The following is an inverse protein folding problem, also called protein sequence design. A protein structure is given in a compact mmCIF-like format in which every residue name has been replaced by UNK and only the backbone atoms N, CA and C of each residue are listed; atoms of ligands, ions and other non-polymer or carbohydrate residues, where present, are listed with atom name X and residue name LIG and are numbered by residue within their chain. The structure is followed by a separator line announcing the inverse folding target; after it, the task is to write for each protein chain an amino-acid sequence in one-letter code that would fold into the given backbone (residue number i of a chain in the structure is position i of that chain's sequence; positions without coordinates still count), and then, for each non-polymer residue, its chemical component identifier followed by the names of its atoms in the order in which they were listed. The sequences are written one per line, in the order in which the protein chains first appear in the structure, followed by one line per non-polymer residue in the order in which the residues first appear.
data_IF_232434361665
#
_entry.id   IF_232434361665
#
_cell.length_a   1.000
_cell.length_b   1.000
_cell.length_c   1.000
_cell.angle_alpha   90.00
_cell.angle_beta   90.00
_cell.angle_gamma   90.00
#
_symmetry.space_group_name_H-M   'P 1'
#
loop_
_entity.id
_entity.type
_entity.pdbx_description
1 polymer ?
#
# COMPACT_ATOMS: atom_id res chain seq x y z
N UNK A 1 9.66 -34.74 6.36
CA UNK A 1 8.41 -34.46 5.93
C UNK A 1 8.49 -34.21 4.03
N UNK A 2 7.59 -35.07 3.15
CA UNK A 2 6.98 -34.73 1.60
C UNK A 2 6.25 -33.92 2.11
N UNK A 3 5.96 -33.70 0.64
CA UNK A 3 5.20 -32.03 0.17
C UNK A 3 3.67 -32.46 0.56
N UNK A 4 2.99 -33.26 0.60
CA UNK A 4 1.57 -33.68 0.95
C UNK A 4 1.56 -33.93 2.54
N UNK A 5 2.57 -34.38 3.63
CA UNK A 5 2.53 -34.60 4.81
C UNK A 5 2.54 -32.68 5.15
N UNK A 6 3.48 -32.16 4.18
CA UNK A 6 3.25 -30.81 4.83
C UNK A 6 2.75 -29.70 4.44
N UNK A 7 1.70 -30.02 3.40
CA UNK A 7 0.38 -29.23 3.03
C UNK A 7 -0.95 -30.05 4.14
N UNK A 8 -1.18 -30.81 4.55
CA UNK A 8 -1.57 -31.06 5.68
C UNK A 8 -1.75 -30.86 6.98
N UNK A 9 -0.44 -30.70 7.23
CA UNK A 9 0.22 -30.27 8.55
C UNK A 9 -0.03 -29.21 8.41
N UNK A 10 0.05 -28.29 7.41
CA UNK A 10 -0.11 -26.54 7.57
C UNK A 10 -1.76 -26.19 7.31
N UNK A 11 -2.27 -26.87 6.46
CA UNK A 11 -3.71 -27.23 6.39
C UNK A 11 -4.37 -27.38 7.66
N UNK A 12 -3.91 -27.87 8.50
CA UNK A 12 -4.82 -28.58 10.22
C UNK A 12 -3.72 -27.35 10.71
N UNK A 13 -3.01 -26.57 10.98
CA UNK A 13 -1.87 -25.81 12.13
C UNK A 13 -3.32 -24.55 11.60
N UNK A 14 -3.10 -23.88 10.45
CA UNK A 14 -3.38 -22.86 9.74
C UNK A 14 -4.67 -22.74 8.52
N UNK A 15 -6.34 -22.91 9.26
CA UNK A 15 -7.08 -23.30 8.37
C UNK A 15 -7.65 -22.49 7.23
N UNK A 16 -7.01 -20.98 7.63
CA UNK A 16 -7.67 -19.66 7.22
C UNK A 16 -6.50 -19.67 5.99
N UNK A 17 -5.54 -20.43 5.82
CA UNK A 17 -4.58 -20.23 4.81
C UNK A 17 -5.16 -20.26 3.52
N UNK A 18 -4.71 -19.37 2.68
CA UNK A 18 -4.79 -19.56 1.20
C UNK A 18 -3.67 -20.24 0.26
N UNK A 19 -3.05 -19.82 0.13
CA UNK A 19 -1.41 -19.70 -0.30
C UNK A 19 -0.24 -19.24 0.26
N UNK A 20 0.80 -20.22 -0.65
CA UNK A 20 2.60 -19.85 0.36
C UNK A 20 3.29 -20.31 -1.16
N UNK A 21 3.91 -18.93 -0.87
CA UNK A 21 5.23 -19.05 -2.28
C UNK A 21 6.42 -18.53 -1.58
N UNK A 22 7.66 -19.41 -2.34
CA UNK A 22 8.75 -19.43 -1.06
C UNK A 22 9.82 -19.08 -1.95
N UNK A 23 10.20 -18.32 -2.37
CA UNK A 23 11.74 -18.30 -2.94
C UNK A 23 12.88 -18.17 -2.41
N UNK A 24 14.18 -18.86 -2.84
CA UNK A 24 15.55 -19.08 -2.48
C UNK A 24 16.59 -18.59 -3.86
N UNK A 25 17.31 -17.59 -3.52
CA UNK A 25 18.13 -17.37 -4.72
C UNK A 25 17.77 -16.81 -5.83
N UNK A 26 16.27 -16.05 -6.00
CA UNK A 26 15.54 -15.24 -6.48
C UNK A 26 14.89 -16.71 -7.41
N UNK A 27 14.69 -18.09 -6.95
CA UNK A 27 14.43 -19.17 -7.85
C UNK A 27 13.19 -19.60 -6.84
N UNK A 28 12.08 -19.97 -7.85
CA UNK A 28 10.84 -20.37 -6.60
C UNK A 28 11.06 -21.76 -6.34
N UNK A 29 11.34 -22.06 -5.06
CA UNK A 29 11.14 -23.40 -4.27
C UNK A 29 10.26 -23.77 -3.45
N UNK A 30 8.99 -23.22 -3.34
CA UNK A 30 7.74 -24.18 -3.06
C UNK A 30 6.71 -22.88 -3.39
N UNK A 31 5.77 -23.91 -3.70
CA UNK A 31 4.56 -23.30 -3.93
C UNK A 31 3.50 -24.29 -3.23
N UNK A 32 2.50 -23.65 -2.56
CA UNK A 32 0.71 -24.61 -1.98
C UNK A 32 -0.16 -23.63 -1.68
N UNK A 33 -1.37 -24.56 -2.46
CA UNK A 33 -2.36 -23.56 -2.47
C UNK A 33 -3.52 -24.54 -1.27
N UNK A 34 -4.53 -23.53 -0.36
CA UNK A 34 -5.55 -24.01 0.03
C UNK A 34 -6.60 -22.95 -0.39
N UNK A 35 -8.14 -23.71 0.86
CA UNK A 35 -9.12 -23.41 0.42
C UNK A 35 -10.06 -22.70 -0.62
N UNK A 36 -9.43 -23.40 -2.01
CA UNK A 36 -10.11 -23.75 -3.55
C UNK A 36 -9.33 -22.53 -4.10
N UNK A 37 -8.26 -22.07 -3.38
CA UNK A 37 -7.09 -20.59 -4.25
C UNK A 37 -6.52 -21.33 -4.92
N UNK A 38 -5.78 -20.66 -6.24
CA UNK A 38 -4.77 -21.11 -7.15
C UNK A 38 -3.29 -19.70 -6.61
N UNK A 39 -2.24 -20.36 -7.23
CA UNK A 39 -1.25 -19.43 -6.52
C UNK A 39 -1.16 -17.96 -7.13
N UNK A 40 -1.89 -17.72 -7.89
CA UNK A 40 -2.22 -16.72 -8.48
C UNK A 40 -3.41 -15.56 -8.36
N UNK A 41 -4.01 -16.47 -7.70
CA UNK A 41 -5.49 -16.12 -7.41
C UNK A 41 -4.98 -14.59 -6.38
N UNK A 42 -5.55 -13.97 -6.82
CA UNK A 42 -5.51 -12.26 -5.88
C UNK A 42 -6.38 -12.26 -4.30
N UNK A 43 -5.93 -12.03 -3.56
CA UNK A 43 -6.89 -11.53 -1.99
C UNK A 43 -6.43 -9.71 -1.65
N UNK A 44 -7.42 -9.30 -0.72
CA UNK A 44 -7.15 -8.07 0.09
C UNK A 44 -6.10 -8.58 0.87
N UNK A 45 -4.91 -7.74 0.53
CA UNK A 45 -3.52 -8.06 1.49
C UNK A 45 -3.85 -7.16 2.97
N UNK A 46 -5.34 -6.60 3.19
CA UNK A 46 -5.71 -5.80 4.25
C UNK A 46 -4.28 -4.67 4.50
N UNK A 47 -3.41 -4.74 5.71
CA UNK A 47 -2.57 -3.48 5.74
C UNK A 47 -1.30 -3.58 4.98
N UNK A 48 -0.84 -4.77 4.50
CA UNK A 48 0.24 -5.09 4.26
C UNK A 48 0.77 -4.03 2.61
N UNK A 49 -1.14 -3.18 2.66
CA UNK A 49 -1.21 -2.42 1.15
C UNK A 49 0.30 -0.91 2.11
N UNK A 50 -0.09 -0.65 3.35
CA UNK A 50 0.75 0.48 3.64
C UNK A 50 2.72 0.10 3.41
N UNK A 51 2.83 -1.22 3.34
CA UNK A 51 4.21 -1.05 2.75
C UNK A 51 4.36 -0.57 1.25
N UNK A 52 3.28 -1.26 0.25
CA UNK A 52 3.68 -1.46 -0.90
C UNK A 52 3.37 0.09 -1.36
N UNK A 53 2.47 1.61 -0.75
CA UNK A 53 2.29 2.45 -0.51
C UNK A 53 3.73 3.34 -0.15
N UNK A 54 4.55 2.55 1.29
CA UNK A 54 5.66 2.85 1.50
C UNK A 54 6.97 3.10 0.08
N UNK A 55 6.58 1.70 -0.83
CA UNK A 55 7.30 1.45 -1.64
C UNK A 55 7.27 2.11 -2.99
N UNK A 56 6.01 2.69 -3.47
CA UNK A 56 5.24 4.03 -4.27
C UNK A 56 6.27 5.60 -3.41
N UNK A 57 6.28 5.50 -2.45
CA UNK A 57 6.76 6.99 -1.72
C UNK A 57 8.21 6.85 -2.38
N UNK A 58 8.94 5.64 -2.30
CA UNK A 58 9.97 5.66 -2.53
C UNK A 58 10.95 5.70 -3.95
N UNK A 59 9.72 5.07 -4.73
CA UNK A 59 9.95 5.18 -5.91
C UNK A 59 9.64 6.50 -6.49
N UNK A 60 8.89 7.52 -5.96
CA UNK A 60 8.76 8.96 -6.18
C UNK A 60 9.24 9.99 -5.93
N UNK A 61 10.28 9.68 -4.53
CA UNK A 61 11.82 10.00 -4.32
C UNK A 61 12.80 9.81 -4.99
N UNK A 62 13.00 8.74 -5.56
CA UNK A 62 14.05 8.03 -6.77
C UNK A 62 14.14 8.76 -8.40
N UNK A 63 12.41 9.26 -8.50
CA UNK A 63 12.09 9.44 -9.61
C UNK A 63 11.99 11.36 -9.08
N UNK A 64 12.56 11.92 -8.06
CA UNK A 64 12.18 13.23 -7.85
C UNK A 64 11.47 14.62 -7.81
N UNK A 65 10.32 13.09 -7.46
CA UNK A 65 8.61 13.82 -7.63
C UNK A 65 8.61 14.29 -6.45
N UNK A 66 9.49 13.76 -5.40
CA UNK A 66 9.22 14.23 -3.56
C UNK A 66 11.07 14.17 -3.64
N UNK A 67 11.30 15.37 -3.12
CA UNK A 67 12.77 15.77 -2.81
C UNK A 67 13.26 15.40 -1.64
N UNK A 68 12.55 14.56 -0.24
CA UNK A 68 12.59 14.14 1.07
C UNK A 68 11.57 13.71 1.39
N UNK A 69 11.85 12.96 2.19
CA UNK A 69 10.73 12.43 3.10
C UNK A 69 11.02 13.36 4.57
N UNK A 70 11.92 14.23 4.46
CA UNK A 70 11.53 15.38 5.88
C UNK A 70 10.69 16.51 5.07
N UNK A 71 10.68 16.33 3.70
CA UNK A 71 9.65 17.55 3.88
C UNK A 71 8.39 18.00 4.32
N UNK A 72 7.63 18.80 4.24
CA UNK A 72 6.60 19.08 5.03
C UNK A 72 5.47 18.78 3.99
N UNK A 73 4.08 18.11 4.78
CA UNK A 73 3.44 17.79 3.83
C UNK A 73 2.71 18.56 3.23
N UNK A 74 2.47 19.84 3.76
CA UNK A 74 1.55 20.69 3.11
C UNK A 74 2.52 21.45 1.74
N UNK A 75 3.96 20.83 1.72
CA UNK A 75 4.52 21.69 0.80
C UNK A 75 3.95 20.83 -1.00
N UNK A 76 3.07 20.10 -0.67
CA UNK A 76 2.83 19.14 -1.97
C UNK A 76 1.53 19.19 -2.53
N UNK A 77 0.41 20.00 -1.15
CA UNK A 77 -0.78 20.26 -1.06
C UNK A 77 -1.03 22.09 -1.08
N UNK A 78 -0.46 22.71 -2.43
CA UNK A 78 -0.24 24.67 -1.74
C UNK A 78 -1.61 25.14 -2.22
N UNK A 79 -3.13 24.25 -2.72
CA UNK A 79 -4.08 24.28 -2.48
C UNK A 79 -5.10 24.64 -1.52
N UNK A 80 -4.36 23.74 -0.47
CA UNK A 80 -5.15 23.46 0.71
C UNK A 80 -5.16 24.29 1.63
N UNK A 81 -5.76 24.86 2.28
CA UNK A 81 -6.44 25.77 3.34
C UNK A 81 -6.48 25.51 4.50
N UNK A 82 -5.68 25.68 4.88
CA UNK A 82 -5.19 25.18 6.89
C UNK A 82 -6.36 26.02 7.42
N UNK A 83 -7.27 25.43 8.58
CA UNK A 83 -8.23 25.83 9.41
C UNK A 83 -7.30 26.79 10.08
N UNK A 84 -8.50 27.89 10.63
CA UNK A 84 -7.69 28.95 11.21
C UNK A 84 -7.45 28.54 12.51
N UNK A 85 -6.19 28.47 13.63
CA UNK A 85 -5.97 28.22 14.72
C UNK A 85 -4.86 26.73 14.55
N UNK A 86 -4.86 26.03 13.46
CA UNK A 86 -4.20 24.91 13.37
C UNK A 86 -2.46 25.30 12.87
N UNK A 87 -1.67 24.76 13.74
CA UNK A 87 -0.46 25.09 13.59
C UNK A 87 0.92 24.28 13.43
N UNK A 88 0.20 23.05 14.03
CA UNK A 88 1.03 21.92 14.25
C UNK A 88 1.06 21.70 12.46
N UNK A 89 0.30 21.24 12.02
CA UNK A 89 -0.31 20.57 10.53
C UNK A 89 1.18 21.33 9.64
N UNK A 90 1.95 22.57 9.71
CA UNK A 90 2.66 23.02 8.95
C UNK A 90 4.08 22.67 9.41
N UNK A 91 4.60 21.67 10.69
CA UNK A 91 5.54 20.82 10.99
C UNK A 91 5.59 19.34 10.72
N UNK A 92 4.60 18.98 10.30
CA UNK A 92 4.25 17.55 9.76
C UNK A 92 5.12 17.00 7.88
N UNK A 93 5.73 16.10 8.60
CA UNK A 93 6.80 15.33 7.54
C UNK A 93 6.03 14.38 7.09
N UNK A 94 6.30 14.13 5.96
CA UNK A 94 6.20 12.73 4.67
C UNK A 94 6.71 11.63 5.97
N UNK A 95 7.54 12.03 6.79
CA UNK A 95 8.49 10.93 7.15
C UNK A 95 7.42 10.74 8.74
N UNK A 96 6.50 11.68 8.82
CA UNK A 96 5.66 11.78 10.26
C UNK A 96 4.80 10.51 9.55
N UNK A 97 4.15 10.81 8.70
CA UNK A 97 3.55 9.28 8.02
C UNK A 97 3.49 8.03 8.17
N UNK A 98 4.73 8.14 6.77
CA UNK A 98 5.44 7.07 6.90
C UNK A 98 5.77 5.93 8.15
N UNK A 99 5.92 6.87 8.94
CA UNK A 99 6.43 6.00 10.48
C UNK A 99 5.32 6.19 11.51
N UNK A 100 4.24 6.98 10.81
CA UNK A 100 2.92 6.59 12.21
C UNK A 100 3.27 7.49 13.86
N UNK A 101 3.96 8.68 12.99
CA UNK A 101 4.13 9.82 14.17
C UNK A 101 3.10 10.91 13.73
N UNK A 102 2.09 10.61 12.87
CA UNK A 102 1.76 12.25 12.79
C UNK A 102 0.76 12.32 13.88
N UNK A 103 0.51 13.09 14.57
CA UNK A 103 -1.01 13.74 15.12
C UNK A 103 -2.21 13.67 14.55
N UNK A 104 -3.16 13.47 15.22
CA UNK A 104 -4.48 13.72 14.24
C UNK A 104 -5.31 14.23 15.67
N UNK A 105 -6.12 15.41 15.20
CA UNK A 105 -7.45 15.50 15.83
C UNK A 105 -8.87 14.81 15.95
N UNK A 106 -8.43 13.55 15.96
CA UNK A 106 -9.19 12.59 16.04
C UNK A 106 -8.93 11.06 17.12
N UNK A 107 -9.80 10.63 17.31
CA UNK A 107 -9.42 9.25 18.70
C UNK A 107 -10.01 8.55 17.65
N UNK A 108 -8.68 7.11 17.44
CA UNK A 108 -8.79 6.21 16.61
C UNK A 108 -9.08 6.33 15.24
N UNK A 109 -9.08 5.67 14.08
CA UNK A 109 -9.29 5.70 12.84
C UNK A 109 -11.14 6.45 12.87
N UNK A 110 -11.02 7.21 12.03
CA UNK A 110 -11.91 8.35 11.63
C UNK A 110 -12.98 7.91 10.24
N UNK A 111 -12.97 6.24 10.36
CA UNK A 111 -13.65 5.63 9.19
C UNK A 111 -14.96 6.48 8.43
N UNK A 112 -16.23 6.51 8.68
CA UNK A 112 -16.93 7.21 8.78
C UNK A 112 -16.81 8.84 7.98
N UNK A 113 -16.09 8.96 8.70
CA UNK A 113 -15.82 10.34 8.38
C UNK A 113 -14.88 10.85 6.55
N UNK A 114 -14.11 10.29 6.74
CA UNK A 114 -13.37 10.06 5.54
C UNK A 114 -14.19 9.51 4.66
N UNK A 115 -14.30 7.88 4.46
CA UNK A 115 -15.24 7.48 3.55
C UNK A 115 -16.34 7.74 3.12
N UNK A 116 -17.35 8.94 4.18
CA UNK A 116 -18.33 9.77 3.41
C UNK A 116 -18.45 10.68 2.80
N UNK A 117 -16.99 11.09 2.67
CA UNK A 117 -16.64 12.21 2.20
C UNK A 117 -16.10 12.41 0.32
N UNK A 118 -16.21 13.25 -0.42
CA UNK A 118 -15.86 13.24 -2.04
C UNK A 118 -14.36 13.32 -2.03
N UNK A 119 -13.48 13.82 -1.24
CA UNK A 119 -12.26 14.09 -1.14
C UNK A 119 -11.57 13.70 0.02
N UNK A 120 -10.91 11.88 0.06
CA UNK A 120 -10.42 11.58 0.94
C UNK A 120 -9.51 11.99 1.17
N UNK A 121 -8.28 12.63 0.50
CA UNK A 121 -6.92 13.23 0.67
C UNK A 121 -7.14 14.37 1.88
N UNK A 122 -8.02 15.38 1.28
CA UNK A 122 -8.53 16.68 1.49
C UNK A 122 -9.40 16.81 3.29
N UNK A 123 -9.76 15.58 3.40
CA UNK A 123 -10.48 15.60 4.66
C UNK A 123 -9.86 14.52 5.37
N UNK A 124 -8.53 13.93 5.52
CA UNK A 124 -7.58 13.41 6.17
C UNK A 124 -6.61 14.53 6.24
N UNK A 125 -6.15 15.52 5.15
CA UNK A 125 -5.86 16.48 5.32
C UNK A 125 -6.17 17.80 6.80
N UNK A 126 -7.95 18.05 6.65
CA UNK A 126 -8.67 18.21 7.88
C UNK A 126 -8.12 17.91 9.20
N UNK A 127 -8.05 16.29 9.37
CA UNK A 127 -7.34 15.79 10.56
C UNK A 127 -6.21 15.94 11.39
N UNK A 128 -5.36 16.08 10.46
CA UNK A 128 -3.83 16.11 10.92
C UNK A 128 -3.59 17.55 11.10
N UNK A 129 -2.43 17.11 12.66
CA UNK A 129 -2.46 18.50 13.21
C UNK A 129 -3.20 17.94 14.65
N UNK A 130 -3.08 19.02 15.22
CA UNK A 130 -3.74 19.57 16.98
C UNK A 130 -3.24 19.77 17.97
N UNK A 131 -3.86 20.24 18.80
CA UNK A 131 -3.40 20.72 19.83
C UNK A 131 -1.79 20.57 20.94
N UNK A 132 -1.94 18.75 20.48
CA UNK A 132 -0.79 18.12 21.23
C UNK A 132 0.68 18.44 20.47
N UNK A 133 0.58 18.98 19.59
CA UNK A 133 1.89 18.89 18.20
C UNK A 133 2.18 17.86 18.64
N UNK A 134 3.49 17.21 17.58
CA UNK A 134 4.09 16.36 17.28
C UNK A 134 5.01 15.97 18.63
N UNK A 135 4.39 14.26 19.16
CA UNK A 135 4.90 14.10 20.23
C UNK A 135 5.98 13.23 20.31
N UNK A 136 6.33 12.32 18.96
CA UNK A 136 7.07 11.15 18.26
C UNK A 136 6.46 9.61 18.87
N UNK A 137 5.53 9.90 19.36
CA UNK A 137 4.23 8.77 19.55
C UNK A 137 4.09 8.15 18.76
N UNK A 138 4.05 6.60 18.60
CA UNK A 138 3.46 6.07 17.55
C UNK A 138 1.98 6.12 17.85
N UNK A 139 1.20 6.05 16.67
CA UNK A 139 -0.39 6.43 16.72
C UNK A 139 -0.64 5.54 15.52
N UNK A 140 -1.04 4.57 15.17
CA UNK A 140 -1.44 3.39 14.20
C UNK A 140 -2.84 4.35 13.92
N UNK A 141 -2.41 4.24 12.36
CA UNK A 141 -3.70 5.32 11.39
C UNK A 141 -4.02 4.60 10.49
N UNK A 142 -5.38 3.95 9.57
CA UNK A 142 -4.98 3.39 8.64
C UNK A 142 -5.74 4.70 7.50
N UNK A 143 -7.13 5.06 7.98
CA UNK A 143 -7.68 5.77 6.51
C UNK A 143 -7.09 6.69 6.34
N UNK A 144 -6.55 7.53 7.62
CA UNK A 144 -5.95 9.01 7.17
C UNK A 144 -4.23 8.74 6.57
N UNK A 145 -3.89 7.49 6.41
CA UNK A 145 -3.02 7.55 5.83
C UNK A 145 -2.98 7.94 3.76
N UNK A 146 -4.30 7.68 3.65
CA UNK A 146 -4.61 8.59 2.21
C UNK A 146 -3.51 9.77 2.06
N UNK A 147 -3.69 10.53 2.54
CA UNK A 147 -2.31 11.64 2.35
C UNK A 147 -1.64 11.07 1.69
N UNK A 148 -1.17 10.52 1.88
CA UNK A 148 -0.05 9.63 1.14
C UNK A 148 0.16 9.07 -0.38
N UNK A 149 -0.90 8.56 -0.86
CA UNK A 149 -1.41 8.41 -1.78
C UNK A 149 -1.68 9.84 -2.78
N UNK A 150 -2.83 10.52 -1.93
CA UNK A 150 -2.99 11.89 -2.48
C UNK A 150 -2.04 12.79 -2.79
N UNK A 151 -0.88 12.44 -2.20
CA UNK A 151 0.82 13.71 -2.43
C UNK A 151 1.13 12.86 -3.56
N UNK A 152 1.36 11.88 -3.79
CA UNK A 152 1.71 10.90 -4.76
C UNK A 152 0.61 11.52 -6.30
N UNK A 153 -0.63 11.18 -5.55
CA UNK A 153 -1.38 11.65 -7.04
C UNK A 153 -1.12 13.35 -7.65
N UNK A 154 -1.07 14.09 -6.46
CA UNK A 154 -0.27 15.50 -6.28
C UNK A 154 1.06 15.75 -7.26
N UNK A 155 2.34 15.22 -7.18
CA UNK A 155 3.43 14.86 -7.45
C UNK A 155 3.13 14.19 -8.94
N UNK A 156 2.94 13.25 -9.16
CA UNK A 156 2.99 12.34 -10.68
C UNK A 156 1.98 12.69 -11.29
N UNK A 157 0.53 12.99 -10.91
CA UNK A 157 -0.25 13.29 -11.83
C UNK A 157 -1.00 11.67 -12.32
N UNK A 158 -0.65 10.95 -12.06
CA UNK A 158 -1.11 9.54 -11.85
C UNK A 158 -2.07 9.15 -10.80
N UNK A 159 -3.09 8.38 -11.27
CA UNK A 159 -3.84 7.46 -10.00
C UNK A 159 -2.92 6.99 -9.53
N UNK A 160 -2.52 6.27 -8.35
CA UNK A 160 -1.99 5.49 -7.36
C UNK A 160 -1.86 4.11 -8.41
N UNK A 161 -3.07 3.73 -8.53
CA UNK A 161 -2.88 2.51 -9.35
C UNK A 161 -1.87 2.44 -10.90
N UNK A 162 -2.04 3.45 -11.86
CA UNK A 162 -1.31 4.24 -12.99
C UNK A 162 0.11 4.29 -12.69
N UNK A 163 0.24 4.99 -11.44
CA UNK A 163 1.99 4.62 -10.94
C UNK A 163 2.47 3.63 -10.41
N UNK A 164 1.60 3.07 -9.83
CA UNK A 164 1.98 1.42 -9.28
C UNK A 164 2.69 0.77 -10.62
N UNK A 165 1.43 0.71 -11.48
CA UNK A 165 1.37 -0.75 -12.72
C UNK A 165 2.95 -0.05 -13.29
N UNK A 166 3.23 1.45 -13.64
CA UNK A 166 4.11 1.67 -14.38
C UNK A 166 5.66 1.57 -13.70
N UNK A 167 5.63 2.04 -12.25
CA UNK A 167 7.11 1.35 -11.96
C UNK A 167 6.94 0.78 -10.75
N UNK A 168 5.92 -0.07 -10.32
CA UNK A 168 6.69 -1.19 -9.48
C UNK A 168 6.20 -2.13 -9.99
N UNK A 169 5.18 -2.75 -10.85
CA UNK A 169 4.14 -3.83 -10.70
C UNK A 169 4.73 -4.27 -12.05
N UNK A 170 4.84 -3.50 -13.50
CA UNK A 170 5.11 -4.10 -14.99
C UNK A 170 6.90 -4.50 -14.85
N UNK A 171 7.68 -3.67 -14.48
CA UNK A 171 8.94 -4.27 -13.95
C UNK A 171 9.03 -4.94 -13.39
N UNK A 172 8.59 -6.10 -12.46
CA UNK A 172 8.59 -6.98 -11.61
C UNK A 172 7.62 -8.26 -11.96
N UNK A 173 7.11 -7.97 -13.21
CA UNK A 173 6.08 -9.14 -13.69
C UNK A 173 4.81 -9.36 -12.76
N UNK A 174 4.23 -8.16 -12.33
CA UNK A 174 2.69 -8.43 -11.43
C UNK A 174 1.92 -7.72 -12.62
N UNK A 175 0.72 -8.62 -12.71
CA UNK A 175 -0.47 -8.29 -13.45
C UNK A 175 -0.54 -7.09 -13.32
N UNK A 176 -1.12 -6.18 -14.11
CA UNK A 176 -1.58 -4.55 -14.29
C UNK A 176 -2.79 -4.86 -13.31
N UNK A 177 -3.21 -3.90 -12.35
CA UNK A 177 -4.32 -3.88 -11.64
C UNK A 177 -5.29 -2.51 -11.74
N UNK A 178 -6.12 -2.53 -11.55
CA UNK A 178 -7.42 -1.37 -11.94
C UNK A 178 -8.11 -1.06 -10.76
N UNK A 179 -8.34 0.39 -10.32
CA UNK A 179 -9.00 1.12 -9.67
C UNK A 179 -10.36 0.16 -9.25
N UNK A 180 -10.98 0.19 -7.99
CA UNK A 180 -12.53 -0.59 -7.50
C UNK A 180 -12.68 0.46 -6.74
N UNK A 181 -14.16 1.07 -6.67
CA UNK A 181 -14.40 2.05 -6.12
C UNK A 181 -16.16 1.53 -5.74
N UNK A 182 -16.56 1.55 -4.13
CA UNK A 182 -17.36 0.90 -3.71
C UNK A 182 -18.16 2.36 -3.64
N UNK A 183 -19.57 1.84 -3.97
CA UNK A 183 -20.55 3.39 -3.98
C UNK A 183 -21.36 3.01 -2.85
N UNK A 184 -21.87 2.36 -2.03
CA UNK A 184 -21.85 2.59 -0.95
C UNK A 184 -21.42 1.57 0.65
N UNK A 185 -21.41 1.91 1.33
CA UNK A 185 -20.79 1.58 2.99
C UNK A 185 -20.70 -0.22 2.92
N UNK A 186 -21.98 -0.63 2.46
CA UNK A 186 -22.42 -2.13 2.56
C UNK A 186 -21.61 -2.87 1.55
N UNK A 187 -21.05 -2.44 0.03
CA UNK A 187 -20.09 -3.05 -0.48
C UNK A 187 -18.68 -2.93 -0.11
N UNK A 188 -18.59 -1.40 0.83
CA UNK A 188 -17.30 -1.20 0.89
C UNK A 188 -16.65 -2.34 1.84
N UNK A 189 -17.66 -2.95 2.81
CA UNK A 189 -17.69 -3.86 4.00
C UNK A 189 -17.43 -5.08 3.34
N UNK A 190 -18.58 -5.63 2.29
CA UNK A 190 -18.35 -6.58 1.78
C UNK A 190 -17.16 -6.75 1.05
N UNK A 191 -16.51 -6.03 0.20
CA UNK A 191 -15.02 -6.29 -0.73
C UNK A 191 -13.82 -6.30 0.44
N UNK A 192 -14.13 -5.42 1.97
CA UNK A 192 -13.01 -5.48 2.82
C UNK A 192 -13.38 -6.92 3.58
N UNK A 193 -14.45 -7.91 4.23
CA UNK A 193 -14.99 -8.95 4.72
C UNK A 193 -14.46 -10.18 3.73
N UNK A 194 -14.98 -9.84 2.42
CA UNK A 194 -14.73 -10.95 2.01
C UNK A 194 -13.25 -11.87 1.40
N UNK A 195 -13.61 -13.32 1.91
CA UNK A 195 -11.94 -14.01 1.73
C UNK A 195 -12.31 -14.86 0.37
N UNK A 196 -13.03 -14.06 -0.28
CA UNK A 196 -13.03 -15.02 -2.03
C UNK A 196 -11.86 -14.55 -2.59
N UNK A 197 -11.21 -15.19 -3.97
CA UNK A 197 -10.49 -14.78 -4.48
C UNK A 197 -10.75 -13.78 -5.31
N UNK A 198 -10.04 -12.37 -5.65
CA UNK A 198 -10.58 -11.01 -6.18
C UNK A 198 -9.77 -11.07 -7.47
N UNK A 199 -10.14 -10.23 -8.31
CA UNK A 199 -9.81 -9.57 -9.47
C UNK A 199 -7.92 -8.60 -8.87
N UNK A 200 -7.73 -8.42 -9.95
CA UNK A 200 -6.42 -7.12 -9.72
C UNK A 200 -6.96 -6.12 -9.45
N UNK A 201 -7.33 -5.84 -8.40
CA UNK A 201 -7.78 -4.52 -7.79
C UNK A 201 -7.38 -3.52 -6.78
N UNK A 202 -7.12 -2.54 -6.90
CA UNK A 202 -6.86 -1.75 -5.77
C UNK A 202 -8.04 -0.80 -5.16
N UNK A 203 -8.43 -0.86 -4.14
CA UNK A 203 -9.83 0.10 -3.65
C UNK A 203 -9.32 1.55 -3.80
N UNK A 204 -10.00 2.69 -4.13
CA UNK A 204 -9.97 3.82 -4.35
C UNK A 204 -11.14 4.72 -3.66
N UNK A 205 -10.68 5.71 -3.58
CA UNK A 205 -11.59 6.89 -3.00
C UNK A 205 -12.52 7.48 -4.26
N UNK A 206 -13.59 8.02 -4.22
CA UNK A 206 -14.59 9.05 -5.28
C UNK A 206 -13.79 9.63 -6.61
N UNK A 207 -12.10 9.96 -6.19
CA UNK A 207 -11.11 10.65 -7.19
C UNK A 207 -10.28 9.85 -7.92
N UNK A 208 -11.00 8.22 -7.75
CA UNK A 208 -9.60 7.29 -8.38
C UNK A 208 -8.33 7.27 -7.34
N UNK A 209 -8.18 7.64 -6.24
CA UNK A 209 -7.05 7.72 -5.53
C UNK A 209 -6.90 6.62 -4.77
N UNK A 210 -6.56 5.07 -5.26
CA UNK A 210 -6.61 4.33 -4.18
C UNK A 210 -5.53 4.33 -2.98
N UNK A 211 -6.60 3.70 -1.74
CA UNK A 211 -6.12 3.77 -0.77
C UNK A 211 -4.99 3.39 0.03
N UNK A 212 -4.11 4.16 1.06
CA UNK A 212 -2.39 4.23 1.66
C UNK A 212 -2.45 3.20 2.33
N UNK A 213 -4.20 2.41 3.40
CA UNK A 213 -4.10 1.45 4.47
C UNK A 213 -4.25 0.32 4.21
N UNK A 214 -5.20 0.34 3.09
CA UNK A 214 -5.63 -1.44 3.08
C UNK A 214 -6.24 -1.15 1.37
N UNK A 215 -6.76 -2.37 0.78
CA UNK A 215 -7.90 -2.04 -0.52
C UNK A 215 -6.68 -2.95 -1.65
N UNK A 216 -5.60 -3.17 -1.73
CA UNK A 216 -4.72 -3.58 -2.69
C UNK A 216 -4.96 -5.38 -2.82
N UNK A 217 -5.09 -5.37 -3.72
CA UNK A 217 -5.57 -6.97 -3.85
C UNK A 217 -4.05 -7.53 -4.44
N UNK A 218 -3.01 -8.95 -3.85
CA UNK A 218 -2.62 -9.51 -4.29
C UNK A 218 -2.49 -10.71 -4.16
N UNK A 219 -2.09 -11.67 -5.06
CA UNK A 219 -1.28 -12.84 -4.82
C UNK A 219 0.02 -13.48 -4.00
N UNK A 220 0.09 -14.35 -3.62
CA UNK A 220 1.52 -14.73 -2.86
C UNK A 220 2.79 -15.07 -4.00
N UNK A 221 2.23 -15.05 -5.02
CA UNK A 221 3.30 -14.59 -5.87
C UNK A 221 3.84 -13.49 -6.46
N UNK A 222 2.64 -12.39 -6.43
CA UNK A 222 3.24 -10.59 -6.53
C UNK A 222 3.95 -10.35 -5.34
N UNK A 223 3.41 -10.58 -4.20
CA UNK A 223 4.24 -10.63 -2.93
C UNK A 223 5.57 -10.76 -2.70
N UNK A 224 5.77 -12.06 -3.17
CA UNK A 224 6.71 -12.82 -3.51
C UNK A 224 8.25 -12.58 -4.18
N UNK A 225 7.56 -11.89 -5.40
CA UNK A 225 8.37 -10.72 -6.63
C UNK A 225 8.71 -9.82 -5.38
N UNK A 226 7.98 -8.95 -4.92
CA UNK A 226 8.14 -7.81 -3.87
C UNK A 226 8.85 -8.01 -3.06
N UNK A 227 9.01 -9.21 -2.15
CA UNK A 227 9.88 -9.37 -1.31
C UNK A 227 11.40 -9.70 -1.93
N UNK A 228 11.60 -10.12 -3.03
CA UNK A 228 12.81 -10.56 -3.96
C UNK A 228 13.86 -9.12 -4.06
N UNK A 229 12.60 -8.05 -5.23
CA UNK A 229 12.87 -6.77 -5.20
C UNK A 229 13.60 -5.85 -3.46
N UNK A 230 13.05 -6.13 -2.92
CA UNK A 230 13.42 -6.06 -1.43
C UNK A 230 14.63 -6.13 -1.08
N UNK A 231 14.70 -7.96 -1.44
CA UNK A 231 16.08 -8.69 -0.78
C UNK A 231 17.58 -8.18 -1.34
N UNK A 232 17.01 -7.66 -3.21
CA UNK A 232 17.80 -7.23 -3.93
C UNK A 232 18.04 -5.96 -4.07
N UNK A 233 17.86 -5.28 -2.89
CA UNK A 233 17.94 -3.41 -2.92
C UNK A 233 17.07 -2.53 -3.92
N UNK A 234 16.02 -3.05 -4.42
CA UNK A 234 15.00 -2.30 -5.05
C UNK A 234 15.76 -2.87 -6.77
N UNK A 235 16.59 -3.72 -6.96
CA UNK A 235 17.29 -3.76 -8.28
C UNK A 235 15.89 -5.01 -8.85
N UNK A 236 15.09 -5.32 -9.51
CA UNK A 236 14.69 -6.15 -10.30
C UNK A 236 15.43 -7.20 -10.98
N UNK A 237 15.05 -8.75 -10.64
CA UNK A 237 15.62 -10.36 -10.71
C UNK A 237 16.35 -9.91 -12.24
N UNK A 238 15.31 -9.30 -13.33
CA UNK A 238 15.22 -9.01 -14.29
C UNK A 238 16.60 -8.53 -15.39
N UNK A 239 16.78 -7.49 -14.29
CA UNK A 239 17.97 -6.71 -14.61
C UNK A 239 19.33 -7.00 -13.92
N UNK A 240 18.89 -7.74 -13.15
CA UNK A 240 20.30 -8.53 -12.15
C UNK A 240 20.89 -9.73 -13.30
N UNK A 241 19.88 -10.82 -13.53
CA UNK A 241 20.41 -11.52 -14.54
C UNK A 241 20.87 -10.55 -15.75
N UNK A 242 20.71 -9.48 -16.45
CA UNK A 242 21.19 -9.12 -17.57
C UNK A 242 22.51 -8.58 -17.41
N UNK A 243 22.81 -8.17 -15.96
CA UNK A 243 23.97 -7.37 -15.91
C UNK A 243 25.04 -8.93 -15.58
N UNK A 244 24.22 -10.19 -15.27
CA UNK A 244 25.71 -11.23 -14.86
C UNK A 244 25.93 -12.53 -15.69
N UNK A 245 25.21 -11.90 -17.30
CA UNK A 245 25.34 -12.18 -18.72
C UNK A 245 26.34 -11.83 -19.38
N UNK A 246 26.48 -10.12 -19.19
CA UNK A 246 26.93 -9.42 -20.20
C UNK A 246 28.59 -9.12 -19.39
N UNK A 247 28.66 -10.17 -18.36
CA UNK A 247 29.84 -10.56 -17.60
C UNK A 247 30.92 -11.70 -17.72
N UNK A 248 30.09 -12.80 -18.61
CA UNK A 248 30.77 -13.81 -18.58
C UNK A 248 31.56 -13.64 -20.45
#
# INVERSE_FOLDING_TARGET
MNKQELHDFIGFRQPNICQIVAYKDGVEVYTDEWNGYKKDDTCHIMSATKSIVSLLIGIALEQGLIKSIDDKVLDYFPEYKVKRGEKTIYAITIKHLLTMKAPYKCKGDPWTKVCSSEDWTKTSLDLLGGRKGITGEFNYQTVCLHILTGLLYQTSKLTTVDFANKYLFDPIGIPNHVNYYAETAEEHKQFTMDKSPKTNVWFCDPLNIGTAGYGLCLSASDLAKIGVLCLNKGIPVVLVNFFLEENV
#
